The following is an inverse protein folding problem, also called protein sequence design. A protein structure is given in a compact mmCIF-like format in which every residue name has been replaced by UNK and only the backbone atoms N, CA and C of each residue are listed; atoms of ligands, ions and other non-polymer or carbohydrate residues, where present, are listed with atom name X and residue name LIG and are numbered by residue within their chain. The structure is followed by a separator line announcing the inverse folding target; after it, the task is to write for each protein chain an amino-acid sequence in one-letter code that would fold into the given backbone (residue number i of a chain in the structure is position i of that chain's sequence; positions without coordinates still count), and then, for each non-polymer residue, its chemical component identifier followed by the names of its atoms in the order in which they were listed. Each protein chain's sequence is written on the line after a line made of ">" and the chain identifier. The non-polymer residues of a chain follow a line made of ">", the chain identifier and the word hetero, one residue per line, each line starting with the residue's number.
data_IF_572031353179
#
_entry.id   IF_572031353179
#
_cell.length_a   1.000
_cell.length_b   1.000
_cell.length_c   1.000
_cell.angle_alpha   90.00
_cell.angle_beta   90.00
_cell.angle_gamma   90.00
#
_symmetry.space_group_name_H-M   'P 1'
#
loop_
_entity.id
_entity.type
_entity.pdbx_description
1 polymer ?
#
# COMPACT_ATOMS: atom_id res chain seq x y z
N UNK A 1 16.77 -40.79 -40.28
CA UNK A 1 16.12 -41.38 -39.50
C UNK A 1 16.55 -40.65 -38.20
N UNK A 2 16.58 -39.49 -37.32
CA UNK A 2 17.43 -39.29 -36.56
C UNK A 2 16.09 -38.49 -35.52
N UNK A 3 16.00 -39.05 -34.34
CA UNK A 3 15.18 -38.97 -32.91
C UNK A 3 14.93 -37.60 -32.96
N UNK A 4 13.84 -36.92 -32.57
CA UNK A 4 13.15 -35.89 -32.53
C UNK A 4 13.58 -35.91 -30.87
N UNK A 5 14.36 -34.71 -30.52
CA UNK A 5 14.73 -35.01 -29.48
C UNK A 5 13.72 -33.55 -29.13
N UNK A 6 12.72 -33.51 -28.35
CA UNK A 6 11.81 -32.70 -27.51
C UNK A 6 12.43 -32.45 -26.53
N UNK A 7 13.29 -30.67 -27.17
CA UNK A 7 14.17 -30.06 -25.90
C UNK A 7 13.25 -29.74 -24.84
N UNK A 8 12.75 -30.00 -23.55
CA UNK A 8 12.22 -29.93 -22.61
C UNK A 8 13.12 -29.03 -21.78
N UNK A 9 12.47 -27.57 -21.70
CA UNK A 9 13.21 -26.28 -20.87
C UNK A 9 12.51 -26.36 -19.27
N UNK A 10 12.80 -26.30 -18.39
CA UNK A 10 12.68 -25.89 -17.76
C UNK A 10 13.00 -24.36 -16.94
N UNK A 11 11.84 -23.36 -16.76
CA UNK A 11 11.63 -21.95 -16.41
C UNK A 11 12.56 -21.40 -15.85
N UNK A 12 12.87 -21.89 -14.55
CA UNK A 12 13.60 -21.58 -13.69
C UNK A 12 15.09 -21.83 -13.87
N UNK A 13 15.65 -22.47 -15.10
CA UNK A 13 16.88 -22.62 -15.84
C UNK A 13 16.83 -21.44 -16.66
N UNK A 14 15.42 -21.28 -17.05
CA UNK A 14 15.24 -20.09 -18.58
C UNK A 14 15.51 -18.70 -18.07
N UNK A 15 14.95 -18.67 -16.33
CA UNK A 15 15.22 -17.19 -16.13
C UNK A 15 16.91 -17.28 -15.40
N UNK A 16 17.15 -15.71 -15.52
CA UNK A 16 18.46 -14.96 -16.18
C UNK A 16 19.26 -15.41 -16.84
N UNK A 17 18.88 -16.51 -17.96
CA UNK A 17 19.66 -17.25 -18.97
C UNK A 17 19.58 -15.72 -20.17
N UNK A 18 20.88 -14.89 -20.62
CA UNK A 18 21.07 -14.16 -21.65
C UNK A 18 20.59 -14.17 -22.71
N UNK A 19 20.20 -12.86 -23.06
CA UNK A 19 19.24 -13.34 -24.55
C UNK A 19 20.21 -12.73 -25.55
N UNK A 20 20.68 -12.79 -27.10
CA UNK A 20 21.31 -12.07 -27.65
C UNK A 20 20.30 -11.88 -28.98
N UNK A 21 20.68 -11.24 -29.82
CA UNK A 21 20.06 -10.69 -31.68
C UNK A 21 21.07 -11.70 -32.29
N UNK A 22 20.38 -11.93 -33.68
CA UNK A 22 21.13 -12.58 -34.74
C UNK A 22 22.42 -12.47 -34.92
N UNK A 23 23.41 -11.12 -34.37
CA UNK A 23 24.06 -10.90 -34.73
C UNK A 23 25.61 -11.18 -33.15
N UNK A 24 24.96 -11.41 -32.63
CA UNK A 24 25.20 -11.65 -31.11
C UNK A 24 25.70 -10.95 -30.19
N UNK A 25 24.75 -9.24 -30.63
CA UNK A 25 24.73 -8.50 -29.89
C UNK A 25 23.79 -8.93 -28.17
N UNK A 26 24.22 -8.51 -27.09
CA UNK A 26 23.39 -8.83 -25.83
C UNK A 26 22.44 -7.81 -25.79
N UNK A 27 21.10 -8.25 -25.97
CA UNK A 27 19.68 -7.58 -25.91
C UNK A 27 19.43 -7.51 -23.88
N UNK A 28 19.45 -8.69 -23.33
CA UNK A 28 19.23 -8.40 -22.00
C UNK A 28 19.03 -9.76 -21.28
N UNK A 29 18.38 -10.33 -20.34
CA UNK A 29 18.34 -11.37 -19.44
C UNK A 29 16.82 -11.77 -19.29
N UNK A 30 16.18 -13.39 -19.99
CA UNK A 30 15.20 -13.43 -19.36
C UNK A 30 14.69 -13.54 -17.80
N UNK A 31 13.50 -13.16 -17.28
CA UNK A 31 13.03 -12.43 -16.30
C UNK A 31 12.16 -13.89 -15.80
N UNK A 32 11.02 -14.17 -17.27
CA UNK A 32 10.12 -14.96 -17.02
C UNK A 32 9.46 -15.34 -18.28
N UNK A 33 8.16 -16.53 -17.80
CA UNK A 33 7.79 -16.72 -19.49
C UNK A 33 6.27 -15.93 -19.23
N UNK A 34 6.04 -15.79 -20.46
CA UNK A 34 3.79 -15.49 -20.18
C UNK A 34 3.25 -16.51 -20.49
N UNK A 35 2.06 -17.14 -20.16
CA UNK A 35 1.56 -17.94 -20.22
C UNK A 35 -0.37 -17.70 -20.85
N UNK A 36 -0.93 -18.08 -21.31
CA UNK A 36 -2.14 -18.51 -21.17
C UNK A 36 -2.83 -19.47 -20.23
N UNK A 37 -3.76 -19.64 -19.31
CA UNK A 37 -4.46 -20.50 -19.26
C UNK A 37 -5.41 -20.76 -19.65
N UNK A 38 -5.82 -22.07 -20.74
CA UNK A 38 -6.89 -22.75 -21.22
C UNK A 38 -8.32 -23.08 -20.13
N UNK A 39 -9.39 -23.43 -20.51
CA UNK A 39 -10.50 -23.69 -19.83
C UNK A 39 -10.16 -25.32 -19.88
N UNK A 40 -10.65 -25.90 -19.19
CA UNK A 40 -10.46 -27.77 -19.14
C UNK A 40 -9.36 -28.27 -18.80
N UNK A 41 -8.33 -27.85 -18.25
CA UNK A 41 -7.06 -28.32 -17.05
C UNK A 41 -5.98 -28.89 -18.67
N UNK A 42 -6.50 -28.28 -19.82
CA UNK A 42 -5.60 -27.80 -20.65
C UNK A 42 -4.30 -27.46 -20.77
N UNK A 43 -2.77 -28.21 -21.35
CA UNK A 43 -1.73 -27.13 -20.69
C UNK A 43 -1.36 -25.84 -21.48
N UNK A 44 -0.82 -25.15 -20.46
CA UNK A 44 -1.04 -23.25 -20.49
C UNK A 44 -0.50 -23.28 -22.25
N UNK A 45 -0.80 -21.87 -22.86
CA UNK A 45 0.07 -22.13 -23.98
C UNK A 45 1.12 -20.89 -23.97
N UNK A 46 2.81 -20.91 -24.10
CA UNK A 46 3.70 -19.75 -23.99
C UNK A 46 3.44 -18.67 -24.88
N UNK A 47 3.30 -17.60 -24.77
CA UNK A 47 3.13 -16.79 -25.51
C UNK A 47 4.58 -15.59 -25.85
N UNK A 48 5.30 -15.68 -24.77
CA UNK A 48 6.58 -15.26 -24.90
C UNK A 48 7.39 -15.01 -23.87
N UNK A 49 8.37 -14.27 -23.56
CA UNK A 49 9.47 -13.86 -22.44
C UNK A 49 9.66 -12.83 -22.23
N UNK A 50 9.06 -12.76 -20.83
CA UNK A 50 10.00 -11.44 -19.81
C UNK A 50 11.11 -10.88 -20.13
N UNK A 51 11.77 -10.18 -21.15
CA UNK A 51 12.99 -10.18 -21.08
C UNK A 51 14.03 -8.66 -20.15
N UNK A 52 14.45 -7.97 -19.32
CA UNK A 52 15.14 -7.47 -18.91
C UNK A 52 16.23 -6.83 -19.95
N UNK A 53 16.33 -5.42 -20.38
CA UNK A 53 16.85 -5.09 -20.99
C UNK A 53 17.90 -4.07 -20.32
N UNK A 54 19.14 -3.16 -20.85
CA UNK A 54 19.74 -2.45 -19.75
C UNK A 54 18.49 -1.03 -19.10
N UNK A 55 19.02 -0.90 -17.89
CA UNK A 55 18.21 -0.27 -17.82
C UNK A 55 16.99 -0.46 -16.69
N UNK A 56 17.16 -1.50 -16.25
CA UNK A 56 16.48 -2.56 -15.66
C UNK A 56 15.01 -2.97 -16.05
N UNK A 57 14.82 -2.32 -17.67
CA UNK A 57 13.35 -2.18 -17.68
C UNK A 57 12.83 -3.40 -18.81
N UNK A 58 12.08 -4.02 -18.00
CA UNK A 58 10.97 -5.61 -18.63
C UNK A 58 10.27 -5.06 -19.88
N UNK A 59 10.88 -6.08 -20.69
CA UNK A 59 10.18 -5.96 -22.21
C UNK A 59 9.54 -6.88 -22.44
N UNK A 60 8.35 -7.15 -23.69
CA UNK A 60 7.60 -8.45 -24.02
C UNK A 60 8.50 -8.95 -25.29
N UNK A 61 9.22 -9.71 -24.87
CA UNK A 61 9.70 -10.70 -26.12
C UNK A 61 8.27 -12.06 -26.68
N UNK A 62 7.95 -11.94 -28.05
CA UNK A 62 6.78 -12.89 -28.15
C UNK A 62 7.40 -14.34 -28.82
N UNK A 63 7.05 -15.59 -27.85
CA UNK A 63 7.49 -16.50 -27.95
C UNK A 63 8.15 -17.00 -29.70
N UNK A 64 7.18 -16.62 -30.54
CA UNK A 64 7.47 -16.50 -31.93
C UNK A 64 8.92 -15.77 -32.15
N UNK A 65 9.83 -15.18 -31.96
CA UNK A 65 10.97 -14.36 -31.67
C UNK A 65 12.22 -14.86 -31.56
N UNK A 66 11.80 -16.44 -30.69
CA UNK A 66 12.28 -16.66 -30.14
C UNK A 66 13.41 -18.22 -31.39
N UNK A 67 14.45 -17.80 -31.73
CA UNK A 67 14.86 -19.25 -32.42
C UNK A 67 15.49 -20.44 -32.09
N UNK A 68 16.08 -19.95 -30.86
CA UNK A 68 16.60 -20.92 -30.25
C UNK A 68 17.00 -20.66 -28.71
N UNK A 69 17.21 -21.63 -27.73
CA UNK A 69 16.99 -21.64 -26.78
C UNK A 69 18.19 -23.24 -26.27
N UNK A 70 19.44 -22.13 -26.08
CA UNK A 70 20.50 -23.76 -26.25
C UNK A 70 20.83 -23.29 -24.37
N UNK A 71 21.90 -24.25 -24.03
CA UNK A 71 22.56 -24.07 -22.82
C UNK A 71 23.36 -23.60 -22.22
N UNK A 72 22.21 -21.86 -21.23
CA UNK A 72 22.75 -20.42 -21.22
C UNK A 72 22.75 -19.33 -22.29
N UNK A 73 22.26 -19.34 -23.06
CA UNK A 73 21.60 -18.30 -24.03
C UNK A 73 20.11 -18.78 -25.11
N UNK A 74 19.83 -17.43 -24.85
CA UNK A 74 18.08 -17.62 -25.73
C UNK A 74 18.60 -16.04 -27.02
N UNK A 75 18.07 -16.90 -27.90
CA UNK A 75 18.57 -16.24 -29.19
C UNK A 75 17.01 -16.16 -29.86
N UNK A 76 17.06 -14.58 -30.36
CA UNK A 76 15.42 -13.48 -30.53
C UNK A 76 16.46 -12.92 -31.89
N UNK A 77 15.20 -12.54 -33.28
CA UNK A 77 15.15 -12.12 -34.24
C UNK A 77 13.99 -10.76 -34.38
N UNK A 78 14.68 -9.91 -34.70
CA UNK A 78 13.75 -8.42 -35.86
C UNK A 78 13.78 -7.38 -34.24
N UNK A 79 13.10 -6.45 -34.67
CA UNK A 79 13.15 -5.16 -34.12
C UNK A 79 12.39 -5.62 -32.36
N UNK A 80 12.57 -5.33 -31.35
CA UNK A 80 12.10 -5.82 -30.33
C UNK A 80 11.58 -3.98 -30.14
N UNK A 81 9.84 -4.45 -29.33
CA UNK A 81 9.23 -3.39 -28.97
C UNK A 81 9.55 -3.18 -27.50
N UNK A 82 10.33 -1.97 -27.15
CA UNK A 82 11.00 -1.17 -26.02
C UNK A 82 9.54 -0.97 -24.88
N UNK A 83 8.17 -1.10 -25.21
CA UNK A 83 7.08 -0.60 -24.72
C UNK A 83 7.73 -1.40 -22.97
N UNK A 84 7.18 -0.97 -22.11
CA UNK A 84 7.50 -1.45 -20.99
C UNK A 84 6.00 -2.49 -20.72
N UNK A 85 6.99 -4.04 -19.74
CA UNK A 85 5.45 -4.97 -20.11
C UNK A 85 4.97 -4.74 -19.41
N UNK A 86 3.52 -5.30 -19.73
CA UNK A 86 2.38 -5.44 -18.71
C UNK A 86 1.60 -6.44 -19.06
N UNK A 87 1.23 -7.10 -17.90
CA UNK A 87 0.52 -8.57 -18.07
C UNK A 87 -1.05 -7.94 -18.89
N UNK A 88 -1.65 -8.50 -19.53
CA UNK A 88 -2.83 -8.74 -20.42
C UNK A 88 -3.87 -9.60 -19.77
N UNK A 89 -5.38 -9.21 -19.72
CA UNK A 89 -5.90 -9.89 -19.28
C UNK A 89 -6.13 -11.48 -19.91
N UNK A 90 -6.36 -12.26 -18.95
CA UNK A 90 -6.12 -14.19 -19.39
C UNK A 90 -4.89 -14.56 -19.97
N UNK A 91 -3.83 -13.14 -19.82
CA UNK A 91 -2.06 -13.95 -19.37
C UNK A 91 -1.58 -13.84 -17.93
N UNK A 92 -1.05 -14.87 -18.04
CA UNK A 92 -0.20 -14.76 -16.48
C UNK A 92 1.47 -15.32 -16.74
N UNK A 93 2.00 -14.91 -16.04
CA UNK A 93 3.53 -15.09 -14.99
C UNK A 93 4.20 -16.59 -14.92
N UNK A 94 5.00 -17.23 -15.63
CA UNK A 94 5.22 -18.44 -14.94
C UNK A 94 5.72 -18.68 -13.77
N UNK A 95 6.77 -17.93 -13.50
CA UNK A 95 7.27 -18.12 -12.29
C UNK A 95 6.59 -17.32 -11.82
N UNK A 96 6.49 -16.06 -11.87
CA UNK A 96 5.85 -15.12 -10.83
C UNK A 96 4.39 -15.52 -10.24
N UNK A 97 3.53 -15.97 -11.26
CA UNK A 97 2.24 -16.54 -10.79
C UNK A 97 2.10 -17.82 -10.25
N UNK A 98 2.59 -18.45 -10.66
CA UNK A 98 2.44 -20.23 -10.37
C UNK A 98 3.64 -20.83 -9.66
N UNK A 99 4.99 -20.11 -9.40
CA UNK A 99 6.23 -20.91 -8.60
C UNK A 99 5.35 -20.91 -7.12
N UNK A 100 6.15 -21.59 -6.11
CA UNK A 100 5.68 -21.98 -4.67
C UNK A 100 4.00 -21.81 -4.22
N UNK A 101 2.96 -22.57 -5.84
CA UNK A 101 1.73 -22.49 -5.30
C UNK A 101 1.85 -23.72 -4.93
N UNK A 102 0.59 -23.93 -3.68
CA UNK A 102 0.28 -25.00 -3.23
C UNK A 102 -0.99 -25.87 -4.28
N UNK A 103 -0.86 -26.82 -4.65
CA UNK A 103 -1.99 -27.43 -6.55
C UNK A 103 -2.13 -28.48 -5.19
N UNK A 104 -3.05 -29.27 -6.09
CA UNK A 104 -3.33 -30.90 -5.61
C UNK A 104 -2.76 -31.89 -6.70
N UNK A 105 -2.77 -33.06 -6.62
CA UNK A 105 -2.25 -34.06 -7.38
C UNK A 105 -4.04 -34.61 -7.50
N UNK A 106 -4.59 -35.08 -8.76
CA UNK A 106 -5.34 -35.44 -9.13
C UNK A 106 -5.69 -36.85 -8.50
N UNK A 107 -4.60 -37.57 -8.24
CA UNK A 107 -4.40 -39.43 -7.90
C UNK A 107 -4.18 -38.39 -6.13
N UNK A 108 -5.35 -38.76 -5.41
CA UNK A 108 -5.18 -38.88 -3.90
C UNK A 108 -5.31 -37.28 -3.45
N UNK A 109 -5.42 -36.45 -4.19
CA UNK A 109 -6.32 -34.85 -3.44
C UNK A 109 -4.53 -34.64 -2.52
N UNK A 110 -3.50 -34.68 -2.72
CA UNK A 110 -2.79 -34.50 -1.82
C UNK A 110 -1.90 -33.18 -2.02
N UNK A 111 -1.91 -32.08 -1.31
CA UNK A 111 -1.89 -31.15 -1.57
C UNK A 111 0.05 -31.32 -1.84
N UNK A 112 0.30 -31.03 -2.72
CA UNK A 112 1.91 -30.53 -3.05
C UNK A 112 2.63 -28.73 -3.59
N UNK A 113 3.54 -28.76 -3.55
CA UNK A 113 3.75 -27.21 -3.77
C UNK A 113 4.79 -27.23 -5.26
N UNK A 114 4.68 -26.10 -6.10
CA UNK A 114 5.28 -25.84 -7.39
C UNK A 114 6.79 -25.42 -7.26
N UNK A 115 7.86 -26.35 -7.59
CA UNK A 115 9.03 -25.85 -7.68
C UNK A 115 9.26 -25.34 -9.22
N UNK A 116 8.78 -25.84 -10.22
CA UNK A 116 9.42 -25.62 -11.26
C UNK A 116 8.30 -26.75 -12.01
N UNK A 117 8.79 -25.58 -13.73
CA UNK A 117 7.57 -25.69 -14.59
C UNK A 117 8.86 -25.65 -15.91
N UNK A 118 8.30 -26.89 -16.57
CA UNK A 118 8.98 -27.48 -17.73
C UNK A 118 7.80 -27.25 -19.16
N UNK A 119 8.42 -26.20 -20.32
CA UNK A 119 7.43 -25.99 -21.21
C UNK A 119 8.77 -26.86 -22.39
N UNK A 120 7.58 -27.44 -23.08
CA UNK A 120 7.78 -28.29 -24.37
C UNK A 120 7.14 -27.87 -25.64
N UNK A 121 7.67 -27.78 -26.78
CA UNK A 121 7.51 -27.87 -28.19
C UNK A 121 6.71 -28.54 -28.58
N UNK A 122 5.40 -28.16 -29.06
CA UNK A 122 4.62 -29.39 -29.84
C UNK A 122 5.13 -29.43 -30.95
N UNK A 123 4.63 -30.27 -31.90
CA UNK A 123 4.91 -30.38 -33.54
C UNK A 123 3.95 -29.41 -34.31
N UNK A 124 3.60 -29.03 -33.87
CA UNK A 124 3.04 -27.34 -34.55
C UNK A 124 3.85 -26.16 -34.76
N UNK A 125 4.57 -26.07 -33.58
CA UNK A 125 5.81 -25.60 -32.74
C UNK A 125 5.12 -24.44 -31.71
N UNK A 126 4.20 -24.69 -31.01
CA UNK A 126 3.82 -23.89 -30.24
C UNK A 126 4.66 -24.20 -28.77
N UNK A 127 4.77 -23.44 -27.91
CA UNK A 127 5.04 -23.83 -26.86
C UNK A 127 4.09 -24.12 -26.06
N UNK A 128 4.16 -24.94 -24.76
CA UNK A 128 3.22 -25.73 -24.09
C UNK A 128 3.86 -25.64 -22.83
N UNK A 129 3.73 -25.39 -21.60
CA UNK A 129 3.71 -25.80 -20.13
C UNK A 129 3.27 -27.61 -19.90
N UNK A 130 3.62 -28.46 -20.18
CA UNK A 130 3.62 -29.54 -19.90
C UNK A 130 4.19 -30.98 -18.75
N UNK A 131 4.45 -29.93 -17.98
CA UNK A 131 5.48 -30.78 -16.88
C UNK A 131 5.41 -29.81 -15.78
N UNK A 132 5.29 -30.08 -14.42
CA UNK A 132 5.40 -29.68 -13.36
C UNK A 132 6.61 -30.12 -12.54
N UNK A 133 7.16 -29.64 -11.63
CA UNK A 133 8.21 -30.35 -10.39
C UNK A 133 7.38 -29.56 -9.64
N UNK A 134 7.16 -30.75 -8.23
CA UNK A 134 6.57 -30.65 -7.35
C UNK A 134 7.24 -30.84 -6.44
N UNK A 135 7.19 -30.20 -4.81
CA UNK A 135 7.58 -31.26 -3.88
C UNK A 135 6.21 -31.74 -2.86
N UNK A 136 6.52 -32.38 -2.34
CA UNK A 136 5.37 -33.20 -1.34
C UNK A 136 5.80 -32.73 -0.23
N UNK A 137 4.94 -32.04 1.14
CA UNK A 137 4.83 -31.62 2.24
C UNK A 137 5.77 -33.32 2.88
N UNK A 138 7.35 -33.18 3.95
CA UNK A 138 7.44 -33.83 4.35
C UNK A 138 6.64 -34.55 5.65
N UNK A 139 6.69 -35.90 5.89
CA UNK A 139 5.88 -35.78 7.60
C UNK A 139 7.36 -36.04 8.14
N UNK A 140 7.58 -35.91 9.45
CA UNK A 140 8.53 -36.07 10.47
C UNK A 140 9.50 -35.03 10.64
N UNK A 141 10.71 -35.12 11.53
CA UNK A 141 12.53 -34.76 11.16
C UNK A 141 12.48 -34.58 10.16
N UNK A 142 12.57 -34.19 8.78
CA UNK A 142 12.91 -34.22 7.67
C UNK A 142 11.85 -32.70 7.12
N UNK A 143 12.81 -31.96 7.19
CA UNK A 143 12.11 -30.86 6.34
C UNK A 143 11.78 -30.74 5.08
N UNK A 144 12.38 -31.43 4.39
CA UNK A 144 12.06 -31.28 2.50
C UNK A 144 11.35 -33.10 2.63
N UNK A 145 10.11 -32.60 1.72
CA UNK A 145 9.55 -33.71 1.27
C UNK A 145 9.83 -34.11 -0.44
N UNK A 146 9.37 -35.16 -0.27
CA UNK A 146 9.79 -35.87 -1.18
C UNK A 146 9.29 -35.61 -2.87
N UNK A 147 10.61 -34.62 -3.93
CA UNK A 147 10.11 -34.00 -4.82
C UNK A 147 9.99 -35.18 -6.11
N UNK A 148 9.08 -34.56 -7.34
CA UNK A 148 8.84 -35.40 -8.36
C UNK A 148 8.20 -34.55 -9.18
N UNK A 149 8.51 -34.97 -10.97
CA UNK A 149 7.98 -34.15 -11.89
C UNK A 149 6.53 -34.65 -12.44
N UNK A 150 5.61 -34.27 -12.47
CA UNK A 150 4.35 -34.81 -12.71
C UNK A 150 3.76 -33.84 -14.32
N UNK A 151 2.99 -34.45 -14.88
CA UNK A 151 2.23 -33.90 -16.16
C UNK A 151 1.04 -32.88 -15.84
N UNK A 152 1.08 -31.38 -16.35
CA UNK A 152 -0.07 -30.82 -16.16
C UNK A 152 -1.14 -31.35 -16.26
N UNK A 153 -2.10 -32.39 -16.78
CA UNK A 153 -3.00 -32.99 -16.54
C UNK A 153 -3.03 -33.56 -15.40
N UNK A 154 -2.11 -34.07 -14.38
CA UNK A 154 -2.16 -34.88 -13.18
C UNK A 154 -2.37 -33.84 -12.19
N UNK A 155 -2.36 -32.54 -12.02
CA UNK A 155 -2.57 -31.44 -11.24
C UNK A 155 -3.78 -30.81 -11.21
N UNK A 156 -4.13 -30.61 -10.40
CA UNK A 156 -5.58 -29.13 -10.40
C UNK A 156 -5.07 -28.16 -9.50
N UNK A 157 -5.79 -27.23 -9.02
CA UNK A 157 -5.88 -25.85 -8.42
C UNK A 157 -5.08 -24.95 -9.28
N UNK A 158 -5.04 -24.84 -10.19
CA UNK A 158 -5.07 -23.63 -11.55
C UNK A 158 -5.92 -22.91 -11.59
N UNK A 159 -6.63 -23.47 -11.40
CA UNK A 159 -8.01 -22.96 -11.55
C UNK A 159 -9.03 -22.31 -10.84
N UNK A 160 -8.51 -20.66 -11.67
CA UNK A 160 -9.24 -19.40 -10.79
C UNK A 160 -8.79 -19.64 -9.25
N UNK A 161 -7.95 -18.44 -8.81
CA UNK A 161 -8.14 -17.32 -7.30
C UNK A 161 -8.40 -18.34 -6.10
N UNK A 162 -7.08 -18.63 -5.74
CA UNK A 162 -7.06 -18.50 -4.32
C UNK A 162 -6.09 -17.52 -4.11
N UNK A 163 -7.13 -16.50 -3.97
CA UNK A 163 -6.56 -15.03 -3.45
C UNK A 163 -5.76 -14.56 -1.75
N UNK A 164 -5.82 -15.24 -1.05
CA UNK A 164 -6.09 -15.61 0.77
C UNK A 164 -4.59 -15.91 0.57
N UNK A 165 -4.01 -16.64 0.36
CA UNK A 165 -2.77 -17.59 0.60
C UNK A 165 -1.40 -16.74 0.35
N UNK A 166 -1.55 -15.71 -0.91
CA UNK A 166 -0.76 -14.68 -1.06
C UNK A 166 -1.18 -13.55 -0.38
N UNK A 167 -2.07 -12.83 0.23
CA UNK A 167 -2.46 -11.45 0.23
C UNK A 167 -1.45 -12.01 2.34
N UNK A 168 -1.91 -13.25 2.51
CA UNK A 168 -1.21 -12.92 4.23
C UNK A 168 0.14 -12.68 4.04
N UNK A 169 0.73 -14.02 3.01
CA UNK A 169 2.44 -13.27 3.28
C UNK A 169 2.71 -12.22 3.59
N UNK A 170 1.62 -10.97 2.24
CA UNK A 170 1.88 -9.86 1.77
C UNK A 170 1.88 -8.69 2.72
N UNK A 171 0.74 -8.76 3.51
CA UNK A 171 0.13 -8.39 5.08
C UNK A 171 1.33 -8.37 6.07
N UNK A 172 1.84 -9.61 5.90
CA UNK A 172 3.17 -10.34 7.18
C UNK A 172 4.56 -9.15 6.87
N UNK A 173 4.83 -8.88 5.50
CA UNK A 173 5.82 -7.37 5.19
C UNK A 173 5.25 -6.22 4.95
N UNK A 174 4.26 -6.05 5.03
CA UNK A 174 3.62 -4.82 4.82
C UNK A 174 2.97 -3.91 5.93
N UNK A 175 2.86 -4.90 7.00
CA UNK A 175 2.20 -4.43 8.55
C UNK A 175 3.15 -3.95 8.98
N UNK A 176 4.27 -3.77 8.81
CA UNK A 176 5.30 -2.91 9.50
C UNK A 176 5.44 -1.79 9.08
N UNK A 177 5.58 -1.53 7.74
CA UNK A 177 5.48 -0.54 7.07
C UNK A 177 4.89 0.81 7.66
N UNK A 178 5.09 2.16 7.62
CA UNK A 178 4.48 3.36 7.84
C UNK A 178 3.00 3.60 6.72
N UNK A 179 1.93 4.33 7.23
CA UNK A 179 0.67 4.36 6.52
C UNK A 179 1.52 5.08 5.11
N UNK A 180 2.15 6.63 4.92
CA UNK A 180 2.71 6.21 3.72
C UNK A 180 3.52 5.68 2.84
N UNK A 181 4.12 4.55 3.67
CA UNK A 181 4.93 3.79 3.01
C UNK A 181 4.37 2.53 2.05
N UNK A 182 2.90 2.28 2.84
CA UNK A 182 1.95 1.23 2.55
C UNK A 182 1.03 1.96 0.96
N UNK A 183 1.01 3.00 1.98
CA UNK A 183 -0.08 3.96 0.30
C UNK A 183 0.73 4.03 -0.68
N UNK A 184 1.90 4.38 -0.42
CA UNK A 184 3.19 4.20 -1.84
C UNK A 184 3.17 2.80 -2.54
N UNK A 185 3.49 1.45 -1.68
CA UNK A 185 3.23 0.52 -2.04
C UNK A 185 1.66 -0.06 -2.69
N UNK A 186 0.82 0.36 -2.22
CA UNK A 186 -0.41 -0.19 -2.94
C UNK A 186 -1.03 0.59 -3.94
N UNK A 187 -0.41 1.66 -4.22
CA UNK A 187 -0.10 2.43 -5.61
C UNK A 187 0.43 1.88 -6.70
N UNK A 188 1.74 1.19 -6.54
CA UNK A 188 2.01 0.64 -7.31
C UNK A 188 1.91 -1.09 -7.37
N UNK A 189 0.60 -1.44 -6.86
CA UNK A 189 -0.15 -2.21 -7.23
C UNK A 189 -1.03 -2.67 -8.32
N UNK A 190 -1.03 -3.81 -8.82
CA UNK A 190 -1.92 -3.66 -10.03
C UNK A 190 -3.95 -3.07 -9.67
N UNK A 191 -4.50 -2.82 -9.79
CA UNK A 191 -5.60 -2.16 -9.28
C UNK A 191 -6.54 -3.51 -8.24
N UNK A 192 -7.09 -4.39 -9.35
CA UNK A 192 -7.15 -5.69 -8.13
C UNK A 192 -6.19 -6.61 -7.06
N UNK A 193 -4.99 -6.21 -7.28
CA UNK A 193 -4.55 -6.43 -5.68
C UNK A 193 -4.13 -5.13 -5.21
N UNK A 194 -4.44 -4.15 -5.24
CA UNK A 194 -4.95 -2.78 -4.17
C UNK A 194 -5.73 -3.05 -3.53
N UNK A 195 -6.88 -3.26 -4.42
CA UNK A 195 -8.38 -3.63 -3.78
C UNK A 195 -8.46 -4.77 -2.73
N UNK A 196 -7.58 -6.04 -2.93
CA UNK A 196 -7.19 -7.65 -2.67
C UNK A 196 -6.85 -6.98 -1.02
N UNK A 197 -5.51 -6.14 -1.22
CA UNK A 197 -5.01 -5.76 0.35
C UNK A 197 -5.83 -4.84 1.11
N UNK A 198 -6.44 -3.99 0.43
CA UNK A 198 -7.27 -2.94 1.14
C UNK A 198 -8.34 -3.45 1.95
N UNK A 199 -9.13 -4.66 1.29
CA UNK A 199 -10.25 -5.27 2.00
C UNK A 199 -9.28 -6.37 3.34
N UNK A 200 -7.94 -6.87 2.71
CA UNK A 200 -7.30 -7.70 4.38
C UNK A 200 -6.64 -6.90 5.36
N UNK A 201 -6.79 -5.75 5.00
CA UNK A 201 -6.22 -4.39 6.32
C UNK A 201 -7.67 -4.13 7.11
N UNK A 202 -7.60 -4.00 8.62
CA UNK A 202 -8.26 -3.35 9.56
C UNK A 202 -8.74 -2.19 8.55
N UNK A 203 -9.73 -1.47 9.52
CA UNK A 203 -10.55 -0.15 9.12
C UNK A 203 -9.62 0.76 9.70
N UNK A 204 -8.91 1.16 10.97
CA UNK A 204 -8.23 2.19 11.36
C UNK A 204 -6.78 1.88 10.28
N UNK A 205 -6.46 0.87 9.99
CA UNK A 205 -5.05 0.69 9.20
C UNK A 205 -4.98 1.22 7.93
N UNK A 206 -6.52 1.27 6.95
CA UNK A 206 -6.85 1.62 6.16
C UNK A 206 -7.16 3.26 5.76
N UNK A 207 -7.83 3.14 7.19
CA UNK A 207 -7.90 5.05 7.20
C UNK A 207 -6.40 5.45 7.07
N UNK A 208 -5.58 5.19 8.16
CA UNK A 208 -4.23 5.80 7.96
C UNK A 208 -3.34 6.00 7.05
N UNK A 209 -4.06 4.56 5.83
CA UNK A 209 -3.15 4.69 4.40
C UNK A 209 -4.12 5.04 3.49
N UNK A 210 -5.10 5.66 3.37
CA UNK A 210 -6.08 6.33 2.60
C UNK A 210 -5.79 7.59 2.96
N UNK A 211 -5.60 8.64 4.13
CA UNK A 211 -4.73 10.08 4.48
C UNK A 211 -3.62 10.22 3.43
N UNK A 212 -3.02 8.85 3.78
CA UNK A 212 -1.32 9.13 3.08
C UNK A 212 -1.44 8.89 1.24
N UNK A 213 -2.83 9.05 0.59
CA UNK A 213 -2.97 8.25 -0.72
C UNK A 213 -2.88 9.70 -1.39
N UNK A 214 -2.73 9.55 -2.66
CA UNK A 214 -3.18 10.86 -3.38
C UNK A 214 -4.37 10.98 -3.85
N UNK A 215 -4.96 11.96 -3.79
CA UNK A 215 -7.12 12.32 -4.13
C UNK A 215 -7.30 11.37 -5.12
N UNK A 216 -6.66 11.28 -6.22
CA UNK A 216 -7.07 10.51 -7.32
C UNK A 216 -7.45 8.57 -7.16
N UNK A 217 -6.61 8.48 -6.04
CA UNK A 217 -6.08 6.74 -5.88
C UNK A 217 -7.01 6.92 -4.91
N UNK A 218 -6.98 7.34 -3.89
CA UNK A 218 -7.74 7.58 -2.37
C UNK A 218 -9.51 7.46 -2.80
N UNK A 219 -9.91 8.30 -3.82
CA UNK A 219 -11.24 8.34 -4.38
C UNK A 219 -11.88 6.98 -4.85
N UNK A 220 -11.01 6.10 -5.90
CA UNK A 220 -10.38 5.11 -6.81
C UNK A 220 -10.89 4.04 -5.89
N UNK A 221 -10.11 3.52 -5.02
CA UNK A 221 -10.08 2.88 -3.77
C UNK A 221 -11.56 2.93 -2.76
N UNK A 222 -11.47 3.93 -2.41
CA UNK A 222 -12.84 4.03 -1.68
C UNK A 222 -14.25 3.55 -2.23
N UNK A 223 -14.74 3.89 -3.40
CA UNK A 223 -14.95 3.43 -4.57
C UNK A 223 -15.55 2.24 -4.66
N UNK A 224 -14.34 1.14 -4.34
CA UNK A 224 -14.31 -0.60 -4.84
C UNK A 224 -14.69 -0.83 -3.12
N UNK A 225 -14.81 -0.45 -2.19
CA UNK A 225 -15.19 -0.66 -0.91
C UNK A 225 -17.13 -0.82 -0.42
N UNK A 226 -17.89 -1.69 0.39
CA UNK A 226 -18.60 -1.59 0.39
C UNK A 226 -19.13 -0.49 1.24
N UNK A 227 -20.25 -0.04 1.24
CA UNK A 227 -20.80 0.86 1.56
C UNK A 227 -20.97 1.11 3.15
N UNK A 228 -20.85 0.29 4.00
CA UNK A 228 -21.12 0.22 5.35
C UNK A 228 -19.27 0.50 5.78
N UNK A 229 -18.58 -0.66 5.20
CA UNK A 229 -17.14 -0.54 5.18
C UNK A 229 -16.90 0.58 5.01
N UNK A 230 -17.25 1.67 3.75
CA UNK A 230 -16.76 2.56 3.75
C UNK A 230 -16.91 3.89 4.50
N UNK A 231 -17.79 3.36 4.97
CA UNK A 231 -18.27 4.42 6.56
C UNK A 231 -17.25 4.34 7.54
N UNK A 232 -17.20 2.69 8.27
CA UNK A 232 -16.49 2.57 9.00
C UNK A 232 -15.00 2.97 8.98
N UNK A 233 -14.69 3.17 7.91
CA UNK A 233 -13.03 3.48 7.19
C UNK A 233 -12.89 5.31 7.67
N UNK A 234 -14.36 6.05 6.80
CA UNK A 234 -14.26 7.46 7.28
C UNK A 234 -14.53 7.29 8.67
N UNK A 235 -15.38 7.06 9.46
CA UNK A 235 -15.08 7.18 10.92
C UNK A 235 -13.66 7.06 11.60
N UNK A 236 -12.82 5.87 11.19
CA UNK A 236 -11.51 5.79 11.67
C UNK A 236 -10.49 7.00 11.09
N UNK A 237 -11.10 7.80 10.20
CA UNK A 237 -10.20 8.72 9.53
C UNK A 237 -9.77 10.24 10.32
N UNK A 238 -9.27 10.95 10.51
CA UNK A 238 -8.85 12.63 11.09
C UNK A 238 -10.13 13.32 10.32
N UNK A 239 -10.63 13.90 11.52
CA UNK A 239 -12.37 14.16 10.54
C UNK A 239 -12.05 15.17 9.28
N UNK A 240 -11.14 15.93 9.63
CA UNK A 240 -10.78 16.79 8.47
C UNK A 240 -10.75 15.89 7.15
N UNK A 241 -9.80 14.95 7.25
CA UNK A 241 -9.24 14.39 5.78
C UNK A 241 -10.51 13.51 5.78
N UNK A 242 -11.24 12.79 6.27
CA UNK A 242 -12.84 12.17 6.25
C UNK A 242 -13.50 13.37 5.25
N UNK A 243 -13.77 14.72 5.80
CA UNK A 243 -14.17 16.27 5.05
C UNK A 243 -13.76 16.37 3.46
N UNK A 244 -12.27 16.26 3.39
CA UNK A 244 -11.80 16.31 1.98
C UNK A 244 -12.16 15.24 1.47
N UNK A 245 -11.88 13.75 1.82
CA UNK A 245 -12.35 13.10 0.92
C UNK A 245 -14.00 12.72 0.51
N UNK A 246 -14.85 13.32 1.55
CA UNK A 246 -16.82 13.48 0.76
C UNK A 246 -16.40 14.35 0.25
N UNK A 247 -16.09 15.91 0.10
CA UNK A 247 -15.97 16.71 -1.18
C UNK A 247 -15.21 16.45 -2.52
N UNK A 248 -14.90 15.46 -2.58
CA UNK A 248 -14.27 14.68 -4.11
C UNK A 248 -15.21 13.61 -4.57
N UNK A 249 -15.53 12.79 -3.67
CA UNK A 249 -16.54 11.69 -4.02
C UNK A 249 -17.79 11.81 -4.99
N UNK A 250 -18.32 13.02 -4.54
CA UNK A 250 -19.41 13.86 -5.04
C UNK A 250 -20.66 13.77 -3.65
N UNK A 251 -21.76 14.51 -4.08
CA UNK A 251 -22.81 15.01 -3.14
C UNK A 251 -23.63 13.38 -2.97
N UNK A 252 -23.89 13.04 -3.91
CA UNK A 252 -24.76 11.76 -3.78
C UNK A 252 -24.14 10.76 -2.65
N UNK A 253 -23.01 10.03 -3.34
CA UNK A 253 -22.24 9.21 -2.10
C UNK A 253 -21.78 9.71 -1.11
N UNK A 254 -21.25 10.98 -1.18
CA UNK A 254 -21.15 11.35 0.07
C UNK A 254 -22.31 11.78 1.37
N UNK A 255 -23.46 11.81 0.67
CA UNK A 255 -24.27 11.80 1.72
C UNK A 255 -25.13 10.37 2.02
N UNK A 256 -25.00 9.19 1.24
CA UNK A 256 -25.06 7.55 1.38
C UNK A 256 -24.47 7.51 2.70
N UNK A 257 -23.20 7.98 2.43
CA UNK A 257 -21.89 7.92 3.30
C UNK A 257 -22.09 8.36 4.77
N UNK A 258 -22.53 9.40 4.88
CA UNK A 258 -22.62 10.04 6.16
C UNK A 258 -23.60 9.39 6.53
N UNK A 259 -24.97 9.18 6.04
CA UNK A 259 -25.73 8.93 6.55
C UNK A 259 -25.80 6.85 7.20
N UNK A 260 -24.91 6.50 6.69
CA UNK A 260 -24.29 5.26 7.13
C UNK A 260 -23.22 5.03 8.48
N UNK A 261 -22.75 6.11 8.61
CA UNK A 261 -21.71 6.75 10.07
C UNK A 261 -22.87 7.20 11.47
N UNK A 262 -21.70 7.09 11.87
CA UNK A 262 -22.08 7.23 13.41
C UNK A 262 -22.75 8.80 13.95
N UNK A 263 -23.56 9.12 14.35
CA UNK A 263 -24.15 10.13 14.23
C UNK A 263 -23.39 11.54 14.52
N UNK A 264 -22.28 10.76 15.85
CA UNK A 264 -21.14 11.87 16.65
C UNK A 264 -20.19 11.94 15.65
N UNK A 265 -19.43 11.10 15.17
CA UNK A 265 -18.48 11.22 13.91
C UNK A 265 -18.50 12.35 12.94
N UNK A 266 -20.07 11.87 12.75
CA UNK A 266 -20.89 12.50 10.92
C UNK A 266 -20.98 13.91 11.34
N UNK A 267 -21.22 14.33 12.43
CA UNK A 267 -21.60 15.66 12.96
C UNK A 267 -20.29 16.73 12.54
N UNK A 268 -19.38 16.21 13.04
CA UNK A 268 -17.78 16.30 12.68
C UNK A 268 -17.66 17.14 11.89
N UNK A 269 -17.62 15.75 11.25
CA UNK A 269 -17.30 16.23 9.37
C UNK A 269 -18.33 17.02 8.52
N UNK A 270 -19.35 16.83 8.69
CA UNK A 270 -20.62 17.85 8.35
C UNK A 270 -19.88 19.34 8.68
N UNK A 271 -19.73 19.49 9.76
CA UNK A 271 -19.34 20.92 9.88
C UNK A 271 -18.19 21.39 9.23
N UNK A 272 -17.04 20.27 9.13
CA UNK A 272 -16.00 21.11 8.43
C UNK A 272 -16.18 20.74 6.75
N UNK A 273 -16.91 20.20 6.39
CA UNK A 273 -17.65 20.39 5.05
C UNK A 273 -18.58 21.73 4.84
N UNK A 274 -18.47 22.29 5.88
CA UNK A 274 -19.09 24.20 5.59
C UNK A 274 -18.46 24.94 5.52
N UNK A 275 -17.16 24.82 5.60
CA UNK A 275 -15.70 25.52 5.63
C UNK A 275 -15.51 25.59 4.20
N UNK A 276 -14.81 26.83 3.42
CA UNK A 276 -13.93 26.58 2.39
C UNK A 276 -12.52 25.93 2.83
N UNK A 277 -12.47 24.94 1.73
CA UNK A 277 -11.37 24.05 1.63
C UNK A 277 -9.66 24.79 2.24
N UNK A 278 -9.69 25.89 1.54
CA UNK A 278 -8.03 26.44 1.93
C UNK A 278 -8.72 27.71 3.01
N UNK A 279 -9.30 27.51 3.85
CA UNK A 279 -9.53 28.20 4.80
C UNK A 279 -9.22 28.02 6.24
N UNK A 280 -8.71 28.38 7.38
CA UNK A 280 -8.48 27.65 8.64
C UNK A 280 -9.40 26.94 9.07
N UNK A 281 -11.25 26.86 8.63
CA UNK A 281 -11.73 25.66 8.94
C UNK A 281 -11.74 25.00 8.23
N UNK A 282 -11.26 24.66 7.11
CA UNK A 282 -11.28 23.79 6.05
C UNK A 282 -9.83 22.78 6.35
N UNK A 283 -9.22 23.26 6.93
CA UNK A 283 -8.05 22.52 6.97
C UNK A 283 -7.90 22.11 8.27
N UNK A 284 -8.52 22.45 9.95
CA UNK A 284 -8.84 21.80 10.60
C UNK A 284 -9.19 20.63 11.24
N UNK A 285 -8.47 20.54 11.87
CA UNK A 285 -9.17 18.79 12.77
C UNK A 285 -10.09 19.09 14.07
N UNK A 286 -11.29 18.71 14.26
CA UNK A 286 -12.28 19.07 15.54
C UNK A 286 -12.01 18.25 16.43
N UNK A 287 -10.42 17.18 16.60
CA UNK A 287 -9.82 16.67 17.61
C UNK A 287 -8.83 16.81 18.55
N UNK A 288 -8.95 17.83 18.49
CA UNK A 288 -7.44 18.48 19.12
C UNK A 288 -7.34 17.85 20.54
N UNK A 289 -6.03 17.81 21.42
CA UNK A 289 -6.02 17.65 22.93
C UNK A 289 -6.87 18.81 23.74
N UNK A 290 -7.96 18.97 23.81
CA UNK A 290 -8.40 19.97 24.96
C UNK A 290 -8.66 19.18 26.27
N UNK A 291 -8.55 20.55 27.76
CA UNK A 291 -8.57 20.24 28.50
C UNK A 291 -8.87 21.32 28.93
N UNK A 292 -8.96 21.20 31.06
CA UNK A 292 -9.66 22.47 31.63
C UNK A 292 -8.08 22.74 32.60
N UNK A 293 -8.70 24.15 33.01
CA UNK A 293 -7.02 24.40 33.63
C UNK A 293 -6.62 24.08 34.87
N UNK A 294 -7.51 23.35 35.46
CA UNK A 294 -8.07 22.34 36.94
C UNK A 294 -7.41 20.93 36.76
N UNK A 295 -6.74 20.36 35.64
CA UNK A 295 -6.38 19.28 35.08
C UNK A 295 -4.45 19.32 36.00
N UNK A 296 -3.91 18.13 36.29
CA UNK A 296 -2.64 18.26 36.09
C UNK A 296 -1.43 17.93 35.03
N UNK A 297 -0.56 18.59 35.50
CA UNK A 297 0.84 18.03 33.76
C UNK A 297 0.83 16.67 33.82
N UNK A 298 0.48 15.69 34.73
CA UNK A 298 0.27 14.02 34.90
C UNK A 298 -0.91 13.77 33.59
N UNK A 299 -1.66 14.34 34.27
CA UNK A 299 -3.04 14.17 33.05
C UNK A 299 -2.86 14.56 31.48
N UNK A 300 -2.52 15.77 31.51
CA UNK A 300 -1.74 16.00 29.83
C UNK A 300 -0.71 15.31 29.26
N UNK A 301 0.55 15.06 30.07
CA UNK A 301 1.07 14.11 29.73
C UNK A 301 0.73 12.59 29.38
N UNK A 302 -0.41 12.29 30.09
CA UNK A 302 -1.14 10.97 29.82
C UNK A 302 -1.89 11.18 28.34
N UNK A 303 -2.75 12.27 28.24
CA UNK A 303 -3.05 12.50 26.88
C UNK A 303 -2.42 12.43 25.66
N UNK A 304 -1.22 13.46 26.00
CA UNK A 304 0.05 13.49 24.59
C UNK A 304 0.60 12.32 24.38
N UNK A 305 0.85 11.44 24.94
CA UNK A 305 1.05 10.09 24.87
C UNK A 305 0.75 9.11 24.06
N UNK A 306 -0.50 9.48 24.35
CA UNK A 306 -1.40 8.68 23.13
C UNK A 306 -0.92 8.14 22.10
N UNK A 307 -0.92 7.07 21.21
CA UNK A 307 -0.26 7.05 19.86
C UNK A 307 -1.15 7.46 18.82
N UNK A 308 -2.41 7.12 19.02
CA UNK A 308 -3.55 7.58 17.98
C UNK A 308 -3.07 9.10 17.47
N UNK A 309 -2.85 9.60 18.67
CA UNK A 309 -2.56 11.41 18.46
C UNK A 309 -1.47 11.57 17.62
N UNK A 310 -1.70 12.51 16.21
CA UNK A 310 -0.57 12.95 15.47
C UNK A 310 0.74 13.64 16.44
N UNK A 311 2.08 13.48 16.09
CA UNK A 311 2.96 14.38 16.75
C UNK A 311 2.79 15.56 16.65
N UNK A 312 2.08 16.28 15.51
CA UNK A 312 1.93 18.10 15.96
C UNK A 312 0.88 18.26 16.22
N UNK A 313 -0.20 17.48 15.96
CA UNK A 313 -1.34 17.95 17.47
C UNK A 313 -0.91 17.26 19.28
N UNK A 314 -0.12 16.39 19.05
CA UNK A 314 0.43 15.93 20.57
C UNK A 314 1.10 17.31 21.02
N UNK A 315 1.65 17.75 20.17
CA UNK A 315 2.83 18.74 20.04
C UNK A 315 2.20 20.22 21.70
N UNK A 316 0.59 20.12 21.48
CA UNK A 316 0.69 20.95 22.79
C UNK A 316 -0.84 20.29 22.91
N UNK A 317 -1.47 21.09 24.03
CA UNK A 317 -2.81 21.23 24.94
C UNK A 317 -3.42 22.13 24.95
N UNK A 318 -5.05 22.37 24.12
CA UNK A 318 -5.32 23.42 24.21
C UNK A 318 -6.49 23.47 25.63
N UNK A 319 -5.93 24.85 26.41
CA UNK A 319 -7.03 25.17 27.52
C UNK A 319 -7.96 25.64 27.33
N UNK A 320 -9.82 25.00 27.49
CA UNK A 320 -10.67 25.42 27.33
C UNK A 320 -11.38 25.50 28.93
N UNK A 321 -12.64 26.49 28.72
CA UNK A 321 -13.60 25.83 29.89
C UNK A 321 -14.32 24.86 29.27
N UNK A 322 -15.00 24.01 29.77
CA UNK A 322 -16.48 23.17 29.86
C UNK A 322 -17.30 23.78 28.79
N UNK A 323 -18.00 23.01 27.74
CA UNK A 323 -17.58 21.83 27.43
C UNK A 323 -16.47 21.64 26.59
N UNK A 324 -15.53 20.50 26.75
CA UNK A 324 -14.21 20.46 26.19
C UNK A 324 -14.33 19.18 25.16
N UNK A 325 -15.23 19.28 24.42
CA UNK A 325 -15.45 18.55 23.23
C UNK A 325 -15.70 19.95 22.10
N UNK A 326 -15.19 20.37 20.81
CA UNK A 326 -15.61 20.80 20.40
C UNK A 326 -16.78 21.31 19.63
N UNK A 327 -17.57 22.01 19.21
CA UNK A 327 -16.88 23.63 19.95
C UNK A 327 -17.35 23.63 21.76
N UNK A 328 -15.86 24.17 22.03
CA UNK A 328 -15.80 23.95 23.39
C UNK A 328 -16.41 25.37 23.84
N UNK A 329 -15.87 25.40 25.23
CA UNK A 329 -16.45 26.56 25.99
C UNK A 329 -15.74 27.92 25.68
N UNK A 330 -15.34 28.74 26.36
CA UNK A 330 -14.36 29.84 26.27
C UNK A 330 -13.12 29.28 26.24
N UNK A 331 -12.27 29.84 25.03
CA UNK A 331 -10.71 29.10 25.08
C UNK A 331 -9.62 30.46 25.62
N UNK A 332 -8.76 29.31 26.59
CA UNK A 332 -8.22 29.82 27.64
C UNK A 332 -6.29 29.86 26.79
N UNK A 333 -6.30 29.48 25.93
CA UNK A 333 -4.50 29.54 25.91
C UNK A 333 -4.27 28.01 25.19
N UNK A 334 -2.40 27.81 25.44
CA UNK A 334 -2.10 26.45 25.49
C UNK A 334 -0.97 26.28 25.86
N UNK A 335 -0.84 24.95 26.22
CA UNK A 335 0.36 24.46 27.06
C UNK A 335 1.45 23.55 26.20
N UNK A 336 2.51 24.14 25.38
CA UNK A 336 3.47 23.07 24.93
C UNK A 336 4.18 22.08 25.25
N UNK A 337 4.02 20.73 25.10
CA UNK A 337 4.40 19.76 25.67
C UNK A 337 6.40 19.99 26.49
N UNK A 338 6.77 20.66 25.53
CA UNK A 338 8.35 21.30 26.32
C UNK A 338 8.12 21.48 27.68
N UNK A 339 6.55 22.52 27.89
CA UNK A 339 6.92 22.79 28.93
C UNK A 339 6.01 22.10 30.21
N UNK A 340 4.96 21.29 29.94
CA UNK A 340 5.07 20.29 30.67
C UNK A 340 6.02 18.91 31.21
N UNK A 341 7.05 18.72 30.16
CA UNK A 341 8.28 17.85 30.88
C UNK A 341 9.42 18.55 31.54
N UNK A 342 9.06 20.22 32.05
CA UNK A 342 9.69 20.77 32.87
C UNK A 342 8.92 20.82 34.18
N UNK A 343 7.84 20.86 34.14
CA UNK A 343 7.05 21.04 35.40
C UNK A 343 6.57 19.92 36.55
N UNK A 344 6.89 19.63 37.82
CA UNK A 344 6.01 18.99 38.59
C UNK A 344 4.90 18.23 38.02
N UNK A 345 4.52 16.83 38.20
CA UNK A 345 3.33 16.04 37.55
C UNK A 345 2.50 16.56 38.32
N UNK A 346 2.14 17.19 39.48
CA UNK A 346 1.06 17.57 40.14
C UNK A 346 0.59 18.91 40.28
N UNK A 347 1.43 19.67 39.25
CA UNK A 347 1.18 21.10 38.84
C UNK A 347 0.17 21.34 38.19
N UNK A 348 -0.97 22.36 38.80
CA UNK A 348 -2.19 22.96 37.77
C UNK A 348 -2.09 23.45 36.19
N UNK A 349 -2.59 22.92 35.36
CA UNK A 349 -2.70 23.58 33.65
C UNK A 349 -2.72 24.52 33.65
N UNK A 350 -3.90 25.35 34.68
CA UNK A 350 -3.74 26.68 34.71
C UNK A 350 -3.14 27.50 35.47
N UNK A 351 -2.03 27.27 35.90
CA UNK A 351 -0.83 27.62 36.15
C UNK A 351 0.25 28.14 35.31
N UNK A 352 0.33 27.24 34.23
CA UNK A 352 1.38 26.91 33.15
C UNK A 352 0.61 27.50 31.45
N UNK A 353 -0.31 27.85 31.77
CA UNK A 353 -1.09 28.14 30.22
C UNK A 353 -0.14 29.09 29.83
N UNK A 354 -0.12 28.98 28.35
CA UNK A 354 0.33 30.48 27.81
C UNK A 354 -0.88 31.02 27.01
N UNK A 355 -1.23 32.47 27.47
CA UNK A 355 -2.33 32.70 27.12
C UNK A 355 -1.82 34.28 26.03
N UNK A 356 -0.54 34.36 25.17
CA UNK A 356 -0.44 35.14 24.48
C UNK A 356 -0.56 34.90 23.23
N UNK A 357 -0.65 33.33 22.64
CA UNK A 357 -1.20 33.16 21.42
C UNK A 357 -2.64 32.96 21.03
N UNK A 358 -3.19 33.86 20.52
CA UNK A 358 -4.49 34.22 19.64
C UNK A 358 -5.27 33.10 18.55
N UNK A 359 -5.66 32.68 18.68
CA UNK A 359 -6.56 31.95 17.80
C UNK A 359 -6.40 32.41 16.48
N UNK A 360 -6.95 31.50 15.24
CA UNK A 360 -7.11 32.49 14.38
C UNK A 360 -8.85 32.40 13.97
N UNK A 361 -9.66 33.22 13.43
CA UNK A 361 -11.07 33.07 12.94
C UNK A 361 -10.96 31.58 11.72
N UNK A 362 -11.94 30.84 12.04
CA UNK A 362 -12.26 29.66 10.88
C UNK A 362 -12.13 30.49 9.34
N UNK A 363 -12.41 31.44 9.15
CA UNK A 363 -12.66 31.86 7.63
C UNK A 363 -11.08 32.91 7.35
N UNK A 364 -10.07 32.19 7.75
CA UNK A 364 -8.86 32.82 8.16
C UNK A 364 -7.69 32.12 7.03
N UNK A 365 -7.03 32.45 5.75
CA UNK A 365 -6.59 32.07 4.14
C UNK A 365 -5.28 31.13 5.12
N UNK A 366 -5.29 30.19 4.34
CA UNK A 366 -4.09 29.73 4.09
C UNK A 366 -2.80 30.10 4.47
N UNK A 367 -2.85 31.43 3.45
CA UNK A 367 -1.56 32.51 3.79
C UNK A 367 -1.21 33.24 4.94
N UNK A 368 -2.10 33.38 5.48
CA UNK A 368 -2.78 33.89 6.98
C UNK A 368 -1.87 33.10 7.97
N UNK A 369 -2.86 31.68 7.92
CA UNK A 369 -2.37 30.51 8.56
C UNK A 369 -1.03 30.19 8.85
N UNK A 370 -0.60 29.86 7.65
CA UNK A 370 1.18 29.48 7.66
C UNK A 370 1.99 30.56 7.96
N UNK A 371 1.86 31.86 7.84
CA UNK A 371 2.32 33.46 8.28
C UNK A 371 2.34 33.04 9.78
N UNK A 372 1.45 32.63 10.08
CA UNK A 372 0.90 32.94 11.80
C UNK A 372 1.93 31.87 12.53
N UNK A 373 1.77 30.51 12.31
CA UNK A 373 2.36 29.27 12.39
C UNK A 373 4.28 29.65 11.88
N UNK A 374 4.64 29.91 11.16
CA UNK A 374 5.77 29.98 10.82
C UNK A 374 6.66 31.95 11.51
N UNK A 375 6.06 32.42 11.97
CA UNK A 375 6.27 33.68 12.60
C UNK A 375 6.52 33.16 14.11
N UNK A 376 5.50 31.94 14.38
CA UNK A 376 5.74 31.50 15.79
C UNK A 376 6.23 30.49 16.47
N UNK A 377 6.78 29.89 15.14
CA UNK A 377 7.42 28.49 15.33
C UNK A 377 6.30 27.53 15.88
N UNK A 378 4.82 27.54 15.55
CA UNK A 378 3.78 26.52 16.28
C UNK A 378 4.10 25.19 15.20
N UNK A 379 3.51 24.69 15.92
CA UNK A 379 3.26 23.22 15.04
C UNK A 379 1.77 23.06 14.82
N UNK A 380 0.86 23.54 15.52
CA UNK A 380 -0.33 23.30 15.92
C UNK A 380 -1.01 25.01 16.02
N UNK A 381 -2.31 25.24 14.88
CA UNK A 381 -2.93 26.82 15.72
C UNK A 381 -4.46 26.74 15.95
N UNK A 382 -4.83 27.11 17.23
CA UNK A 382 -6.21 26.82 17.80
C UNK A 382 -6.76 27.81 16.81
N UNK A 383 -8.18 27.39 16.33
CA UNK A 383 -9.16 27.79 15.09
C UNK A 383 -9.98 28.31 16.08
N UNK A 384 -10.98 29.40 16.45
CA UNK A 384 -11.75 29.87 17.40
C UNK A 384 -12.80 30.84 16.65
N UNK A 385 -14.10 30.75 17.22
CA UNK A 385 -15.31 31.46 16.93
C UNK A 385 -15.22 33.02 17.29
N UNK A 386 -15.97 33.74 17.01
CA UNK A 386 -16.46 34.85 17.48
C UNK A 386 -16.84 35.26 18.82
N UNK A 387 -16.66 34.27 19.77
CA UNK A 387 -17.40 34.10 21.03
C UNK A 387 -16.01 33.47 21.85
N UNK A 388 -15.39 33.22 21.68
CA UNK A 388 -13.87 32.69 21.42
C UNK A 388 -13.84 31.49 22.19
N UNK A 389 -14.68 30.75 21.09
CA UNK A 389 -14.81 28.94 21.47
C UNK A 389 -13.84 28.52 20.80
N UNK A 390 -12.95 27.56 20.95
CA UNK A 390 -12.24 26.73 20.17
C UNK A 390 -12.85 25.89 19.30
N UNK A 391 -13.09 25.94 18.56
CA UNK A 391 -13.49 25.13 17.07
C UNK A 391 -12.83 23.83 16.77
N UNK A 392 -11.17 23.83 16.65
CA UNK A 392 -10.54 22.56 15.94
C UNK A 392 -9.04 23.56 16.36
N UNK A 393 -8.24 22.50 15.91
CA UNK A 393 -6.74 22.91 15.77
C UNK A 393 -6.19 22.57 14.09
N UNK A 394 -5.21 23.54 13.33
CA UNK A 394 -4.86 23.00 12.15
C UNK A 394 -3.09 22.96 12.45
N UNK A 395 -3.03 21.79 12.00
CA UNK A 395 -1.27 21.18 12.43
C UNK A 395 -0.47 22.17 11.12
N UNK A 396 0.59 22.23 11.03
CA UNK A 396 1.60 22.76 10.41
C UNK A 396 1.91 21.60 9.04
N UNK A 397 1.54 20.30 8.99
CA UNK A 397 1.68 19.06 7.89
C UNK A 397 0.29 19.47 7.35
N UNK A 398 -0.79 19.86 7.66
CA UNK A 398 -2.15 19.72 6.69
C UNK A 398 -1.67 21.10 6.32
N UNK A 399 -0.94 22.28 6.48
CA UNK A 399 -0.49 23.50 6.11
C UNK A 399 0.17 23.41 4.87
N UNK A 400 1.25 22.60 5.12
CA UNK A 400 2.30 22.09 4.17
C UNK A 400 1.49 21.29 2.93
N UNK A 401 0.62 20.62 3.21
CA UNK A 401 0.21 19.90 1.95
C UNK A 401 -0.53 20.77 1.02
N UNK A 402 -1.47 21.50 1.72
CA UNK A 402 -1.83 22.94 0.77
C UNK A 402 -1.03 24.22 0.53
N UNK A 403 0.27 23.59 0.91
CA UNK A 403 1.36 24.63 0.25
C UNK A 403 2.20 24.14 -0.84
N UNK A 404 2.23 22.84 -0.81
CA UNK A 404 2.68 21.92 -2.10
C UNK A 404 2.26 21.67 -3.38
N UNK A 405 2.65 21.81 -4.27
CA UNK A 405 2.08 21.30 -6.07
C UNK A 405 1.38 20.26 -5.76
N UNK A 406 0.32 20.13 -6.62
CA UNK A 406 -0.80 18.81 -6.65
C UNK A 406 0.75 17.41 -6.74
N UNK A 407 0.37 16.53 -6.88
CA UNK A 407 1.03 14.92 -6.73
C UNK A 407 2.52 15.32 -6.21
N UNK A 408 2.73 16.24 -4.81
CA UNK A 408 4.30 16.39 -4.28
C UNK A 408 4.77 15.10 -3.73
N UNK A 409 3.28 14.33 -2.89
CA UNK A 409 3.75 12.71 -2.40
C UNK A 409 3.87 11.91 -3.51
N UNK A 410 3.76 11.81 -4.74
CA UNK A 410 4.44 10.90 -5.97
C UNK A 410 5.68 11.82 -5.88
N UNK A 411 5.97 12.58 -6.60
CA UNK A 411 7.35 12.90 -6.51
C UNK A 411 8.83 12.80 -5.30
N UNK A 412 8.00 12.81 -4.43
CA UNK A 412 8.90 12.36 -3.14
C UNK A 412 9.50 11.18 -3.00
N UNK A 413 8.65 10.14 -3.69
CA UNK A 413 8.96 8.94 -3.77
C UNK A 413 10.27 8.33 -4.67
N UNK A 414 9.85 8.85 -5.39
CA UNK A 414 11.26 9.00 -7.13
C UNK A 414 12.13 8.91 -6.37
N UNK A 415 12.45 9.58 -5.27
CA UNK A 415 13.77 9.87 -4.35
C UNK A 415 13.86 8.73 -3.42
N UNK A 416 14.62 7.26 -3.76
CA UNK A 416 15.26 6.61 -2.72
C UNK A 416 14.55 5.63 -1.95
N UNK A 417 13.86 6.14 -0.97
CA UNK A 417 13.33 5.02 0.18
C UNK A 417 11.97 3.76 -0.15
N UNK A 418 11.64 4.10 -1.14
CA UNK A 418 10.51 3.16 -1.54
C UNK A 418 11.43 2.03 -1.88
N UNK A 419 12.33 2.28 -3.05
CA UNK A 419 12.91 1.19 -3.68
C UNK A 419 14.04 0.21 -2.79
N UNK A 420 14.19 1.04 -1.48
CA UNK A 420 14.98 -0.11 -0.76
C UNK A 420 13.93 -1.14 -0.23
N UNK A 421 12.68 -0.50 0.54
CA UNK A 421 11.48 -1.13 1.00
C UNK A 421 11.02 -2.55 -0.01
N UNK A 422 11.28 -2.25 -1.19
CA UNK A 422 11.08 -3.40 -2.25
C UNK A 422 11.57 -4.04 -2.69
N UNK A 423 13.47 -3.43 -2.51
CA UNK A 423 14.31 -4.86 -2.71
C UNK A 423 14.66 -5.54 -1.19
N UNK A 424 14.18 -5.04 0.15
CA UNK A 424 14.38 -5.52 1.19
C UNK A 424 13.16 -6.37 1.20
N UNK A 425 12.06 -6.45 0.42
CA UNK A 425 10.59 -7.24 0.33
C UNK A 425 11.47 -8.25 -0.56
N UNK A 426 12.16 -8.39 -1.71
CA UNK A 426 12.75 -8.85 -2.69
C UNK A 426 13.96 -10.13 -2.16
N UNK A 427 14.45 -9.27 -0.90
CA UNK A 427 16.30 -10.20 0.08
C UNK A 427 15.31 -10.88 0.69
N UNK A 428 14.48 -10.38 1.66
CA UNK A 428 14.45 -11.34 3.04
C UNK A 428 13.45 -12.17 2.63
N UNK A 429 13.11 -12.61 0.89
CA UNK A 429 12.81 -13.75 0.49
C UNK A 429 13.68 -14.85 0.13
N UNK A 430 15.04 -13.95 0.05
CA UNK A 430 16.11 -15.08 -0.51
C UNK A 430 16.87 -15.18 0.73
N UNK A 431 17.03 -14.43 2.37
CA UNK A 431 17.61 -14.70 3.31
C UNK A 431 17.03 -15.70 3.86
N UNK A 432 15.86 -15.78 4.06
CA UNK A 432 14.98 -17.21 4.83
C UNK A 432 15.32 -18.49 3.74
N UNK A 433 15.71 -18.40 2.88
CA UNK A 433 16.02 -20.13 2.10
C UNK A 433 18.28 -20.06 2.40
N UNK A 434 18.59 -19.18 2.81
CA UNK A 434 19.83 -19.28 3.41
C UNK A 434 20.08 -19.94 5.08
N UNK A 435 19.57 -19.26 5.65
CA UNK A 435 19.49 -19.98 6.94
C UNK A 435 19.18 -21.16 7.20
N UNK A 436 18.22 -21.87 6.45
CA UNK A 436 17.95 -23.87 6.57
C UNK A 436 19.02 -24.16 6.21
N UNK A 437 20.22 -23.65 5.38
CA UNK A 437 21.41 -24.14 5.21
C UNK A 437 22.55 -24.59 5.84
N UNK A 438 22.91 -23.76 7.01
CA UNK A 438 23.64 -23.74 8.09
C UNK A 438 23.50 -24.43 9.68
N UNK A 439 22.84 -25.42 9.53
CA UNK A 439 22.13 -25.98 11.20
C UNK A 439 22.13 -27.75 10.58
#
# INVERSE_FOLDING_TARGET
>A
MSGNNINRIFLARLAGTAVFDPNGDPVGKVRDAVATLRSNNQSPRVLGLVVEVPLRRRVFVPITRVTSIESGAVVITGLLNMRRFETRTGEMLVLGDLLDRTISLVEGSEPVLVEDMAMEQNRTGDWLITRVHIMRKGRGLRRKGATSTVAWEEITGFSHHESNQGVANLLSTLGNLRAADLAAVLQDLAPKRRVEVARALNDERLADVLEEMDESERVALLAELEGERAADILEEMDPDDAADLLREIGEERAQELINLMDPDDAEDVLRLMTYEDYSAGGMMTTEPIVMSADYTVADALAAVRQSEISPALASQVFIARQPLETPTGRFIGMVHYQRLLREPPSTLLGSIVDTNTQGVNPDASLHAVSSYLASYNLLSLPVIDANDRLLGAVTVDDVLDHLLPDNWRHEHRDSAATTAALESIDTSFVDSIDSEREV
#
